data_IF_471919747974
#
_entry.id   IF_471919747974
#
_cell.length_a   1.000
_cell.length_b   1.000
_cell.length_c   1.000
_cell.angle_alpha   90.00
_cell.angle_beta   90.00
_cell.angle_gamma   90.00
#
_symmetry.space_group_name_H-M   'P 1'
#
loop_
_entity.id
_entity.type
_entity.pdbx_description
1 polymer ?
#
# COMPACT_ATOMS: atom_id res chain seq x y z
N UNK A 1 -15.88 8.52 -7.13
CA UNK A 1 -15.24 7.44 -6.64
C UNK A 1 -15.57 6.18 -6.58
N UNK A 2 -14.69 5.13 -6.39
CA UNK A 2 -15.31 3.58 -6.05
C UNK A 2 -16.21 3.84 -5.14
N UNK A 3 -17.17 2.93 -4.76
CA UNK A 3 -17.89 2.78 -4.22
C UNK A 3 -17.40 1.57 -3.19
N UNK A 4 -17.79 1.73 -1.61
CA UNK A 4 -17.38 0.81 -0.83
C UNK A 4 -17.33 -0.74 -1.10
N UNK A 5 -17.99 -1.10 -2.09
CA UNK A 5 -17.78 -2.76 -1.66
C UNK A 5 -16.61 -2.85 -3.10
N UNK A 6 -15.89 -2.41 -4.15
CA UNK A 6 -15.14 -1.71 -4.95
C UNK A 6 -13.73 -1.99 -3.90
N UNK A 7 -13.40 -1.31 -3.00
CA UNK A 7 -12.37 -1.32 -2.06
C UNK A 7 -12.49 -2.29 -1.01
N UNK A 8 -13.71 -3.02 -0.48
CA UNK A 8 -13.71 -4.30 0.02
C UNK A 8 -13.65 -5.32 -0.63
N UNK A 9 -13.67 -5.70 -1.97
CA UNK A 9 -13.53 -6.64 -2.99
C UNK A 9 -11.78 -6.30 -2.75
N UNK A 10 -11.39 -6.01 -3.02
CA UNK A 10 -9.79 -5.65 -3.13
C UNK A 10 -9.11 -5.75 -2.03
N UNK A 11 -9.86 -4.96 -1.10
CA UNK A 11 -8.70 -5.47 0.02
C UNK A 11 -8.89 -7.05 0.38
N UNK A 12 -10.16 -7.48 0.78
CA UNK A 12 -10.40 -8.81 0.77
C UNK A 12 -9.56 -10.13 0.20
N UNK A 13 -9.75 -9.74 -1.26
CA UNK A 13 -9.67 -10.17 -2.03
C UNK A 13 -7.53 -10.42 -2.19
N UNK A 14 -7.50 -9.90 -2.09
CA UNK A 14 -5.65 -9.73 -1.65
C UNK A 14 -4.97 -9.98 -0.36
N UNK A 15 -5.96 -9.38 0.37
CA UNK A 15 -5.77 -10.55 1.81
C UNK A 15 -5.78 -11.85 1.92
N UNK A 16 -6.96 -12.41 1.06
CA UNK A 16 -6.69 -13.64 0.98
C UNK A 16 -6.33 -14.34 0.27
N UNK A 17 -5.40 -13.87 -0.56
CA UNK A 17 -4.17 -14.06 -1.48
C UNK A 17 -3.18 -13.73 -0.73
N UNK A 18 -2.78 -12.99 0.19
CA UNK A 18 -1.48 -13.14 0.97
C UNK A 18 -1.51 -13.87 2.46
N UNK A 19 -3.28 -14.30 2.64
CA UNK A 19 -3.21 -15.59 3.52
C UNK A 19 -3.14 -16.69 2.86
N UNK A 20 -3.14 -16.97 1.77
CA UNK A 20 -3.11 -18.35 0.76
C UNK A 20 -1.14 -18.71 0.77
N UNK A 21 -1.02 -17.73 0.45
CA UNK A 21 0.79 -17.43 0.37
C UNK A 21 1.59 -17.26 1.53
N UNK A 22 1.06 -17.26 2.82
CA UNK A 22 1.48 -17.47 4.00
C UNK A 22 1.78 -18.81 4.25
N UNK A 23 1.00 -19.95 3.59
CA UNK A 23 1.45 -21.31 3.71
C UNK A 23 0.73 -21.92 4.52
N UNK A 24 0.07 -23.09 4.37
CA UNK A 24 -1.02 -24.37 5.12
C UNK A 24 -0.98 -24.07 6.46
N UNK A 25 0.50 -25.01 6.89
CA UNK A 25 1.18 -24.93 8.24
C UNK A 25 1.62 -23.20 9.10
N UNK A 26 2.29 -22.58 8.39
CA UNK A 26 2.74 -21.43 9.18
C UNK A 26 1.24 -20.00 8.65
N UNK A 27 0.12 -20.22 9.18
CA UNK A 27 -0.77 -19.25 8.43
C UNK A 27 -0.59 -17.94 9.35
N UNK A 28 0.53 -17.32 9.12
CA UNK A 28 1.19 -16.20 9.54
C UNK A 28 0.09 -14.99 9.29
N UNK A 29 -0.39 -14.93 8.31
CA UNK A 29 -1.81 -14.20 7.80
C UNK A 29 -3.25 -14.62 7.77
N UNK A 30 -3.87 -14.44 8.64
CA UNK A 30 -5.42 -15.04 9.05
C UNK A 30 -6.19 -13.57 9.04
N UNK A 31 -7.58 -14.71 9.15
CA UNK A 31 -9.04 -13.75 9.12
C UNK A 31 -9.59 -12.65 10.08
N UNK A 32 -8.51 -12.26 11.01
CA UNK A 32 -8.03 -11.03 11.52
C UNK A 32 -7.26 -9.89 10.98
N UNK A 33 -6.39 -10.54 10.13
CA UNK A 33 -5.27 -9.75 9.53
C UNK A 33 -6.48 -8.80 8.10
N UNK A 34 -6.73 -10.00 7.26
CA UNK A 34 -8.19 -9.67 6.27
C UNK A 34 -8.90 -8.85 6.77
N UNK A 35 -9.53 -8.78 7.62
CA UNK A 35 -10.87 -8.12 8.79
C UNK A 35 -10.30 -6.84 8.74
N UNK A 36 -9.21 -6.31 9.78
CA UNK A 36 -8.88 -5.04 9.94
C UNK A 36 -7.83 -4.44 8.54
N UNK A 37 -7.34 -4.79 7.82
CA UNK A 37 -7.12 -4.22 6.05
C UNK A 37 -8.42 -4.00 5.58
N UNK A 38 -9.11 -4.97 5.29
CA UNK A 38 -9.94 -4.37 4.46
C UNK A 38 -11.07 -3.32 5.33
N UNK A 39 -11.24 -3.42 6.79
CA UNK A 39 -12.16 -2.09 7.13
C UNK A 39 -11.40 -1.12 6.69
N UNK A 40 -10.34 -0.93 6.75
CA UNK A 40 -9.58 0.67 6.66
C UNK A 40 -9.37 0.82 5.57
N UNK A 41 -9.49 -0.28 4.25
CA UNK A 41 -9.60 0.23 3.21
C UNK A 41 -10.99 0.58 2.13
N UNK A 42 -12.26 -0.09 3.36
CA UNK A 42 -13.17 0.42 2.93
C UNK A 42 -13.78 2.05 3.99
N UNK A 43 -13.83 1.88 5.16
CA UNK A 43 -14.20 2.58 6.22
C UNK A 43 -13.37 3.70 6.06
N UNK A 44 -11.79 3.33 6.58
CA UNK A 44 -10.83 4.34 7.27
C UNK A 44 -10.74 5.65 6.58
N UNK A 45 -10.57 6.41 5.22
CA UNK A 45 -10.12 7.68 4.94
C UNK A 45 -11.83 7.90 5.21
N UNK A 46 -12.23 7.45 5.29
CA UNK A 46 -13.51 7.99 4.76
C UNK A 46 -14.50 8.23 6.27
N UNK A 47 -14.30 8.17 6.94
CA UNK A 47 -14.38 8.57 8.24
C UNK A 47 -14.45 10.47 8.21
N UNK A 48 -13.66 10.61 7.65
CA UNK A 48 -13.73 11.93 6.95
C UNK A 48 -15.08 12.75 6.54
N UNK A 49 -15.66 12.05 5.58
CA UNK A 49 -16.42 11.97 4.73
C UNK A 49 -17.82 12.02 5.77
N UNK A 50 -17.76 10.80 6.15
CA UNK A 50 -18.99 10.88 7.44
C UNK A 50 -18.79 11.97 8.81
N UNK A 51 -17.71 12.42 8.91
CA UNK A 51 -17.81 13.07 10.21
C UNK A 51 -18.42 14.32 9.45
N UNK A 52 -17.70 15.10 7.92
CA UNK A 52 -18.72 15.86 7.61
C UNK A 52 -19.59 16.15 7.08
N UNK A 53 -20.39 14.81 6.81
CA UNK A 53 -22.08 13.97 6.64
C UNK A 53 -22.38 14.51 8.42
N UNK A 54 -22.14 14.37 9.22
CA UNK A 54 -22.63 14.05 10.83
C UNK A 54 -22.71 15.35 11.34
N UNK A 55 -21.84 16.07 10.77
CA UNK A 55 -21.74 18.32 10.93
C UNK A 55 -22.31 18.83 10.01
N UNK A 56 -23.14 18.18 8.95
CA UNK A 56 -24.40 18.76 7.98
C UNK A 56 -25.52 18.83 8.98
N UNK A 57 -25.77 18.26 9.41
CA UNK A 57 -27.16 17.77 10.56
C UNK A 57 -27.15 18.78 11.95
N UNK A 58 -25.93 19.66 12.12
CA UNK A 58 -25.91 20.50 13.17
C UNK A 58 -26.92 21.47 12.84
N UNK A 59 -26.83 22.63 13.63
CA UNK A 59 -27.18 23.94 13.17
C UNK A 59 -26.87 24.76 12.25
N UNK A 60 -26.75 25.43 10.93
CA UNK A 60 -25.84 25.95 9.87
C UNK A 60 -25.27 27.11 11.04
N UNK A 61 -23.91 26.51 11.08
CA UNK A 61 -23.09 27.68 11.90
C UNK A 61 -21.14 27.71 10.93
N UNK A 62 -21.26 28.46 11.35
CA UNK A 62 -19.93 28.47 10.60
C UNK A 62 -18.63 27.45 10.97
N UNK A 63 -19.04 27.42 12.91
CA UNK A 63 -18.09 26.42 13.18
C UNK A 63 -18.06 25.25 12.98
N UNK A 64 -19.49 24.26 12.51
CA UNK A 64 -19.88 23.10 12.56
C UNK A 64 -19.62 22.97 11.01
N UNK A 65 -19.43 23.72 9.93
CA UNK A 65 -19.19 23.78 8.58
C UNK A 65 -17.06 23.47 8.56
N UNK A 66 -16.84 24.29 9.47
CA UNK A 66 -15.24 24.40 9.32
C UNK A 66 -14.98 22.98 10.30
N UNK A 67 -15.69 22.70 11.24
CA UNK A 67 -15.21 21.45 11.63
C UNK A 67 -15.44 20.08 10.48
N UNK A 68 -16.45 20.05 10.07
CA UNK A 68 -16.73 19.24 8.85
C UNK A 68 -15.64 18.85 8.26
N UNK A 69 -15.24 20.29 7.43
CA UNK A 69 -13.92 20.34 6.51
C UNK A 69 -12.65 20.13 6.53
N UNK A 70 -12.44 20.65 7.93
CA UNK A 70 -11.19 19.94 9.08
C UNK A 70 -10.90 18.54 9.16
N UNK A 71 -11.95 17.58 9.54
CA UNK A 71 -12.51 16.46 9.66
C UNK A 71 -11.97 15.81 7.81
N UNK A 72 -12.51 16.01 7.21
CA UNK A 72 -12.43 15.74 6.01
C UNK A 72 -11.24 15.64 5.23
N UNK A 73 -10.36 16.87 5.88
CA UNK A 73 -9.20 17.33 4.89
C UNK A 73 -8.25 16.71 5.59
N UNK A 74 -8.46 16.59 7.45
CA UNK A 74 -7.28 15.64 8.05
C UNK A 74 -7.69 14.49 7.68
N UNK A 75 -8.59 14.21 8.07
CA UNK A 75 -8.99 12.26 7.80
C UNK A 75 -8.76 11.62 6.79
N UNK A 76 -8.90 12.50 5.76
CA UNK A 76 -9.37 11.88 4.25
C UNK A 76 -8.04 11.74 3.77
N UNK A 77 -7.27 12.32 4.36
CA UNK A 77 -5.24 12.35 3.62
C UNK A 77 -4.83 11.16 4.06
N UNK A 78 -3.84 10.67 2.71
CA UNK A 78 -3.00 9.50 2.98
C UNK A 78 -2.03 9.08 3.67
N UNK A 79 -1.70 9.92 4.50
CA UNK A 79 -0.72 10.39 5.83
C UNK A 79 -1.52 10.60 6.79
N UNK A 80 -2.42 11.42 6.94
CA UNK A 80 -2.65 11.67 8.21
C UNK A 80 -4.27 10.59 9.10
N UNK A 81 -4.81 10.27 8.09
CA UNK A 81 -5.48 9.13 8.39
C UNK A 81 -4.64 7.93 9.67
N UNK A 82 -3.36 7.52 9.04
CA UNK A 82 -2.91 6.55 10.23
C UNK A 82 -2.20 7.27 10.75
N UNK A 83 -1.33 8.59 11.03
CA UNK A 83 -1.00 8.98 12.30
C UNK A 83 -1.75 9.77 12.98
N UNK A 84 -3.50 10.17 12.46
CA UNK A 84 -4.23 10.82 13.62
C UNK A 84 -4.73 9.34 14.48
N UNK A 85 -5.26 8.49 13.29
CA UNK A 85 -6.44 8.06 13.74
C UNK A 85 -5.40 6.31 13.90
N UNK A 86 -4.02 6.03 13.78
CA UNK A 86 -4.10 4.58 13.33
C UNK A 86 -3.97 4.12 14.91
N UNK A 87 -2.90 4.90 15.76
CA UNK A 87 -2.31 4.35 17.18
C UNK A 87 -4.03 4.24 18.35
N UNK A 88 -5.28 5.28 17.77
CA UNK A 88 -6.56 4.68 18.78
C UNK A 88 -7.36 3.52 18.19
N UNK A 89 -7.11 3.67 16.96
CA UNK A 89 -7.94 2.23 15.66
C UNK A 89 -6.80 0.99 16.70
N UNK A 90 -5.76 1.21 16.28
CA UNK A 90 -4.50 -0.14 16.72
C UNK A 90 -5.01 -0.38 17.97
N UNK A 91 -5.00 -0.28 19.01
CA UNK A 91 -5.82 -0.26 20.69
C UNK A 91 -7.04 -0.84 20.07
N UNK A 92 -7.90 -0.25 19.72
CA UNK A 92 -9.69 -0.64 19.18
C UNK A 92 -9.69 -2.07 18.89
N UNK A 93 -8.83 -2.16 17.34
CA UNK A 93 -8.95 -3.55 16.79
C UNK A 93 -8.05 -4.75 17.64
N UNK A 94 -7.20 -4.20 18.01
CA UNK A 94 -5.96 -5.36 19.18
C UNK A 94 -7.48 -5.80 20.26
N UNK A 95 -8.33 -5.09 20.83
CA UNK A 95 -9.33 -5.67 21.81
C UNK A 95 -10.47 -6.22 21.11
N UNK A 96 -10.74 -5.54 19.78
CA UNK A 96 -11.92 -5.98 19.04
C UNK A 96 -11.52 -7.89 18.85
N UNK A 97 -10.02 -7.85 17.94
CA UNK A 97 -9.56 -9.47 17.27
C UNK A 97 -9.34 -10.31 18.76
N UNK A 98 -9.08 -9.79 19.87
CA UNK A 98 -9.25 -10.67 21.38
C UNK A 98 -11.04 -11.60 21.70
N UNK A 99 -11.42 -10.27 21.32
CA UNK A 99 -12.72 -10.20 22.04
C UNK A 99 -13.93 -11.11 20.45
N UNK A 100 -13.20 -11.10 19.45
CA UNK A 100 -14.04 -11.79 18.64
C UNK A 100 -13.48 -12.90 18.18
N UNK A 101 -11.98 -13.44 18.95
CA UNK A 101 -11.19 -15.00 18.55
C UNK A 101 -11.68 -15.84 20.37
N UNK A 102 -11.88 -14.88 21.42
CA UNK A 102 -12.97 -15.43 22.35
C UNK A 102 -14.21 -16.33 22.28
N UNK A 103 -15.01 -15.17 21.71
CA UNK A 103 -16.04 -15.60 20.87
C UNK A 103 -16.31 -16.58 19.97
N UNK A 104 -15.61 -16.99 19.06
CA UNK A 104 -15.41 -18.00 18.10
C UNK A 104 -15.93 -17.55 17.21
N UNK A 105 -16.18 -16.36 16.84
CA UNK A 105 -16.13 -15.70 15.55
C UNK A 105 -15.38 -15.73 14.22
N UNK A 106 -14.16 -15.27 14.70
CA UNK A 106 -13.14 -15.67 13.69
C UNK A 106 -11.54 -16.34 14.42
N UNK A 107 -11.64 -17.02 13.10
CA UNK A 107 -10.22 -18.15 13.61
C UNK A 107 -9.30 -17.16 13.59
N UNK A 108 -8.29 -17.41 14.39
CA UNK A 108 -6.81 -16.81 14.78
C UNK A 108 -5.73 -18.32 14.28
N UNK A 109 -4.53 -18.31 13.43
CA UNK A 109 -3.75 -19.17 13.14
C UNK A 109 -3.06 -19.07 14.98
N UNK A 110 -3.05 -20.07 14.96
CA UNK A 110 -2.20 -20.59 16.68
C UNK A 110 -3.07 -19.71 18.04
N UNK A 111 -4.52 -19.15 17.74
CA UNK A 111 -5.31 -18.79 18.42
C UNK A 111 -4.71 -17.16 19.26
N UNK A 112 -3.34 -16.77 18.67
CA UNK A 112 -3.28 -15.61 19.44
C UNK A 112 -4.23 -14.19 18.58
N UNK A 113 -4.89 -13.18 19.18
CA UNK A 113 -5.13 -12.40 18.55
C UNK A 113 -4.07 -11.40 18.14
N UNK A 114 -4.37 -10.34 16.99
CA UNK A 114 -3.97 -9.67 16.76
C UNK A 114 -3.01 -8.34 18.12
N UNK A 115 -1.97 -7.72 17.55
CA UNK A 115 -1.02 -6.91 18.67
C UNK A 115 -1.38 -6.01 18.22
N UNK A 116 -1.18 -4.34 18.68
CA UNK A 116 -1.48 -3.19 18.02
C UNK A 116 -0.65 -2.73 16.90
N UNK A 117 1.06 -3.39 17.06
CA UNK A 117 1.38 -3.26 16.12
C UNK A 117 1.04 -3.64 15.08
N UNK A 118 0.77 -4.39 14.38
CA UNK A 118 0.04 -5.51 13.75
C UNK A 118 -1.43 -4.89 13.37
N UNK A 119 -2.27 -4.43 14.17
CA UNK A 119 -3.44 -3.61 13.39
C UNK A 119 -2.71 -2.78 13.30
N UNK A 120 -1.95 -1.49 13.59
CA UNK A 120 -1.18 -0.13 13.11
C UNK A 120 -1.00 -0.41 11.72
N UNK A 121 -0.02 -1.37 11.26
CA UNK A 121 0.40 -1.72 10.10
C UNK A 121 -0.66 -2.50 8.91
N UNK A 122 -1.84 -2.64 9.54
CA UNK A 122 -2.87 -3.68 8.54
C UNK A 122 -3.75 -1.99 8.60
N UNK A 123 -3.95 -1.21 9.22
CA UNK A 123 -4.86 0.08 9.48
C UNK A 123 -3.82 1.04 8.04
N UNK A 124 -2.87 1.41 8.14
CA UNK A 124 -2.48 2.00 7.50
C UNK A 124 -1.69 1.29 6.02
N UNK A 125 -1.81 0.12 6.02
CA UNK A 125 -1.88 -0.57 4.65
C UNK A 125 -3.43 -0.44 3.89
N UNK A 126 -4.77 -0.27 4.95
CA UNK A 126 -6.32 -0.28 4.44
C UNK A 126 -5.94 0.95 3.74
N UNK A 127 -5.80 1.87 4.79
CA UNK A 127 -6.16 3.32 4.51
C UNK A 127 -5.38 3.58 3.05
N UNK A 128 -4.44 3.00 2.70
CA UNK A 128 -3.30 3.81 1.83
C UNK A 128 -3.99 2.53 -0.02
N UNK A 129 -4.16 2.02 0.73
CA UNK A 129 -5.14 0.52 -0.79
C UNK A 129 -6.35 1.41 -0.84
N UNK A 130 -6.88 2.35 0.06
CA UNK A 130 -8.30 2.83 -0.14
C UNK A 130 -7.70 4.24 -1.52
N UNK A 131 -6.61 4.46 -0.87
CA UNK A 131 -6.04 6.06 -1.86
C UNK A 131 -6.02 5.38 -3.55
N UNK A 132 -5.88 4.08 -3.27
CA UNK A 132 -5.02 3.58 -4.44
C UNK A 132 -6.38 3.58 -5.78
N UNK A 133 -7.54 3.33 -5.01
CA UNK A 133 -8.50 3.22 -5.94
C UNK A 133 -9.33 4.63 -5.83
N UNK A 134 -9.21 5.51 -5.05
CA UNK A 134 -9.86 6.73 -5.15
C UNK A 134 -8.80 7.69 -6.30
N UNK A 135 -7.63 7.83 -6.15
CA UNK A 135 -6.90 8.52 -7.09
C UNK A 135 -6.71 7.85 -8.18
N UNK A 136 -7.51 6.98 -8.59
CA UNK A 136 -7.70 6.39 -10.61
C UNK A 136 -8.84 5.98 -10.64
N UNK A 137 -9.91 6.51 -9.87
CA UNK A 137 -11.42 6.38 -10.64
C UNK A 137 -12.28 7.48 -9.70
N UNK A 138 -11.66 8.27 -8.77
CA UNK A 138 -12.23 9.63 -8.70
C UNK A 138 -11.82 10.45 -9.71
N UNK A 139 -12.81 11.61 -9.48
CA UNK A 139 -13.62 12.44 -10.28
C UNK A 139 -12.98 12.33 -12.18
N UNK A 140 -13.64 10.89 -12.21
CA UNK A 140 -13.37 10.66 -13.59
C UNK A 140 -11.86 10.86 -14.44
N UNK A 141 -11.05 10.71 -13.44
CA UNK A 141 -9.91 10.61 -13.79
C UNK A 141 -9.33 11.85 -13.88
N UNK A 142 -9.71 13.19 -13.43
CA UNK A 142 -9.44 14.56 -13.18
C UNK A 142 -8.30 14.81 -11.97
N UNK A 143 -8.68 13.80 -10.99
CA UNK A 143 -7.66 14.23 -9.85
C UNK A 143 -6.44 14.76 -9.64
N UNK A 144 -6.21 15.90 -9.10
CA UNK A 144 -4.47 16.22 -9.08
C UNK A 144 -3.75 15.43 -8.93
N UNK A 145 -4.20 14.76 -8.42
CA UNK A 145 -2.88 13.22 -8.40
C UNK A 145 -3.06 12.54 -9.28
N UNK A 146 -3.93 11.96 -10.13
CA UNK A 146 -3.81 11.25 -11.15
C UNK A 146 -3.60 12.11 -12.58
N UNK A 147 -3.76 13.32 -12.44
CA UNK A 147 -3.61 14.62 -13.61
C UNK A 147 -1.73 14.35 -13.52
N UNK A 148 -1.21 14.51 -12.27
CA UNK A 148 0.25 14.62 -11.74
C UNK A 148 0.89 13.58 -12.45
N UNK A 149 0.50 12.01 -11.93
CA UNK A 149 1.26 10.70 -12.61
C UNK A 149 0.96 11.05 -14.05
N UNK A 150 -0.03 11.01 -14.54
CA UNK A 150 0.08 11.13 -16.48
C UNK A 150 1.21 12.42 -16.48
N UNK A 151 1.03 13.30 -15.95
CA UNK A 151 1.78 14.50 -16.81
C UNK A 151 3.30 14.50 -16.55
N UNK A 152 3.79 13.03 -15.89
CA UNK A 152 4.83 12.79 -15.88
C UNK A 152 5.70 12.10 -17.66
N UNK A 153 4.69 11.71 -18.74
CA UNK A 153 4.74 11.65 -19.67
C UNK A 153 4.16 13.00 -20.42
N UNK A 154 4.64 13.00 -21.89
CA UNK A 154 4.12 13.86 -23.12
C UNK A 154 3.38 13.61 -23.91
N UNK A 155 1.62 14.93 -23.42
CA UNK A 155 0.79 14.51 -23.87
C UNK A 155 -0.07 15.29 -25.01
N UNK A 156 1.24 16.36 -25.58
CA UNK A 156 1.54 17.91 -26.27
C UNK A 156 1.74 17.36 -28.00
N UNK A 157 0.89 16.83 -28.89
CA UNK A 157 1.63 16.52 -29.78
C UNK A 157 2.31 15.33 -29.88
N UNK A 158 3.38 15.75 -31.43
CA UNK A 158 4.42 14.37 -31.00
C UNK A 158 5.81 14.83 -29.87
N UNK A 159 5.64 13.81 -29.10
CA UNK A 159 6.90 13.93 -28.37
C UNK A 159 8.39 13.72 -28.78
N UNK A 160 8.93 14.73 -28.23
CA UNK A 160 10.28 14.85 -28.41
C UNK A 160 11.16 13.56 -28.26
N UNK A 161 12.17 13.25 -29.45
CA UNK A 161 12.96 12.03 -29.36
C UNK A 161 13.85 12.35 -28.53
N UNK A 162 14.33 11.45 -27.36
CA UNK A 162 15.06 11.67 -26.38
C UNK A 162 16.44 10.28 -27.20
N UNK A 163 17.41 9.76 -27.69
CA UNK A 163 18.19 8.67 -27.66
C UNK A 163 18.38 8.66 -26.04
N UNK A 164 18.94 9.12 -25.10
CA UNK A 164 19.63 8.92 -24.19
C UNK A 164 18.65 8.08 -23.48
N UNK A 165 17.19 8.30 -23.49
CA UNK A 165 16.02 7.40 -23.30
C UNK A 165 16.06 5.61 -23.13
N UNK A 166 16.70 5.52 -24.39
CA UNK A 166 17.11 4.36 -25.04
C UNK A 166 17.90 3.68 -24.57
N UNK A 167 19.44 4.22 -24.31
CA UNK A 167 20.10 3.49 -23.82
C UNK A 167 20.56 3.42 -22.25
N UNK A 168 19.75 4.06 -21.27
CA UNK A 168 19.81 4.31 -19.85
C UNK A 168 18.94 3.19 -19.51
N UNK A 169 17.48 3.32 -19.96
CA UNK A 169 16.52 2.47 -19.84
C UNK A 169 16.71 1.04 -20.18
N UNK A 170 17.34 0.61 -21.47
CA UNK A 170 17.64 -0.63 -22.22
C UNK A 170 18.99 -1.10 -21.06
N UNK A 171 20.04 0.22 -20.84
CA UNK A 171 20.66 -0.81 -19.81
C UNK A 171 20.25 -0.99 -18.32
N UNK A 172 19.30 -0.08 -17.45
CA UNK A 172 18.82 -0.24 -16.59
C UNK A 172 17.91 -1.41 -16.38
N UNK A 173 17.09 -2.01 -17.22
CA UNK A 173 16.18 -2.89 -17.90
C UNK A 173 17.13 -4.06 -17.64
N UNK A 174 18.14 -4.56 -18.62
CA UNK A 174 19.10 -5.24 -18.85
C UNK A 174 19.67 -5.27 -17.74
N UNK A 175 20.42 -4.54 -16.84
CA UNK A 175 20.75 -4.32 -15.60
C UNK A 175 19.54 -5.18 -14.13
N UNK A 176 18.36 -4.82 -14.30
CA UNK A 176 17.50 -6.01 -13.50
C UNK A 176 17.74 -7.23 -13.78
N UNK A 177 16.77 -7.54 -15.08
CA UNK A 177 17.16 -8.84 -15.97
C UNK A 177 17.90 -9.63 -15.38
N UNK A 178 19.67 -9.44 -16.22
CA UNK A 178 20.19 -9.91 -15.91
C UNK A 178 20.84 -10.64 -14.28
N UNK A 179 20.60 -8.93 -13.44
CA UNK A 179 20.85 -9.44 -12.25
C UNK A 179 19.53 -10.23 -11.58
N UNK A 180 18.58 -10.06 -11.93
CA UNK A 180 17.89 -10.80 -11.69
C UNK A 180 17.85 -12.15 -11.74
N UNK A 181 18.49 -12.87 -12.73
CA UNK A 181 18.80 -13.99 -13.55
C UNK A 181 19.86 -14.56 -12.41
N UNK A 182 20.70 -14.06 -12.41
CA UNK A 182 21.98 -13.96 -11.88
C UNK A 182 22.14 -14.63 -10.18
N UNK A 183 20.78 -13.51 -9.64
CA UNK A 183 20.80 -14.35 -8.21
C UNK A 183 19.90 -15.96 -8.27
N UNK A 184 19.31 -15.78 -9.35
CA UNK A 184 18.56 -17.08 -8.93
C UNK A 184 18.91 -18.41 -9.54
N UNK A 185 19.86 -18.11 -10.71
CA UNK A 185 20.25 -19.35 -11.48
C UNK A 185 21.70 -19.41 -10.88
N UNK A 186 22.81 -17.98 -10.79
CA UNK A 186 24.23 -18.58 -10.85
C UNK A 186 24.56 -18.40 -9.14
N UNK A 187 24.13 -17.30 -8.32
CA UNK A 187 24.37 -17.88 -7.07
C UNK A 187 24.02 -18.68 -6.77
N UNK A 188 24.60 -19.94 -6.48
CA UNK A 188 24.83 -21.17 -5.70
C UNK A 188 24.50 -21.24 -3.88
N UNK A 189 24.06 -21.79 -3.53
CA UNK A 189 24.28 -22.42 -1.87
C UNK A 189 23.17 -21.17 -0.93
N UNK A 190 22.39 -20.29 -1.29
CA UNK A 190 21.82 -19.44 -0.69
C UNK A 190 20.47 -19.82 -0.71
N UNK A 191 19.60 -19.53 0.66
CA UNK A 191 18.29 -19.95 0.70
C UNK A 191 17.43 -18.96 -0.30
N UNK A 192 16.17 -19.27 -0.11
CA UNK A 192 15.46 -18.75 -0.77
C UNK A 192 15.31 -17.26 -0.41
N UNK A 193 14.94 -16.99 1.36
CA UNK A 193 15.30 -15.76 1.92
C UNK A 193 15.99 -14.61 1.38
N UNK A 194 17.39 -15.07 1.35
CA UNK A 194 18.45 -14.13 0.98
C UNK A 194 18.42 -13.93 -0.29
N UNK A 195 18.00 -14.63 -1.38
CA UNK A 195 17.91 -14.27 -2.80
C UNK A 195 16.56 -13.53 -2.98
N UNK A 196 15.61 -13.63 -2.28
CA UNK A 196 14.58 -12.69 -2.75
C UNK A 196 15.14 -11.11 -1.58
N UNK A 197 15.88 -11.25 -0.54
CA UNK A 197 16.45 -10.02 -0.05
C UNK A 197 17.57 -9.33 -0.96
N UNK A 198 18.13 -10.18 -2.17
CA UNK A 198 19.15 -9.98 -2.54
C UNK A 198 17.72 -9.20 -4.28
N UNK A 199 17.31 -9.56 -4.36
CA UNK A 199 16.23 -9.58 -5.66
C UNK A 199 15.95 -7.83 -5.59
N UNK A 200 15.23 -7.95 -3.94
CA UNK A 200 14.68 -6.55 -3.48
C UNK A 200 15.61 -5.58 -3.91
N UNK A 201 16.47 -5.74 -3.11
CA UNK A 201 17.83 -4.68 -3.10
C UNK A 201 17.77 -4.33 -4.48
N UNK A 202 18.24 -5.11 -5.21
CA UNK A 202 18.14 -5.04 -6.83
C UNK A 202 17.57 -3.87 -7.32
N UNK A 203 15.98 -4.20 -7.21
CA UNK A 203 14.57 -3.52 -7.56
C UNK A 203 14.83 -2.29 -7.23
N UNK A 204 15.68 -2.05 -5.78
CA UNK A 204 14.98 -0.83 -4.78
C UNK A 204 16.54 0.09 -5.99
N UNK A 205 17.35 -0.44 -5.96
CA UNK A 205 18.83 0.65 -6.78
C UNK A 205 18.55 0.42 -7.95
N UNK A 206 17.65 -0.23 -8.16
CA UNK A 206 17.22 0.30 -10.15
C UNK A 206 16.79 1.12 -10.39
N UNK A 207 15.25 1.20 -9.47
CA UNK A 207 14.13 1.76 -9.23
C UNK A 207 14.54 3.24 -8.71
N UNK A 208 15.47 3.30 -7.67
CA UNK A 208 16.20 4.32 -7.64
C UNK A 208 16.85 5.67 -8.59
N UNK A 209 17.67 4.59 -9.79
CA UNK A 209 18.56 5.20 -10.55
C UNK A 209 17.60 5.82 -11.43
N UNK A 210 16.63 4.85 -12.25
CA UNK A 210 15.70 5.26 -12.77
C UNK A 210 14.64 6.61 -12.36
N UNK A 211 13.97 6.75 -11.14
CA UNK A 211 13.44 8.10 -10.75
C UNK A 211 14.26 8.92 -10.89
N UNK A 212 15.66 8.96 -10.08
CA UNK A 212 16.41 10.38 -10.23
C UNK A 212 16.99 10.34 -11.97
N UNK A 213 16.81 9.59 -13.06
CA UNK A 213 17.07 9.98 -14.27
C UNK A 213 15.63 10.62 -14.84
N UNK A 214 14.76 10.15 -14.52
CA UNK A 214 13.33 10.65 -14.70
C UNK A 214 13.44 11.90 -13.89
N UNK A 215 13.61 12.29 -12.94
CA UNK A 215 13.43 13.49 -12.29
C UNK A 215 14.25 14.76 -12.91
N UNK A 216 15.99 14.29 -13.04
CA UNK A 216 16.55 14.83 -14.25
C UNK A 216 15.97 15.55 -15.16
N UNK A 217 14.94 14.76 -15.80
CA UNK A 217 14.63 15.38 -17.49
C UNK A 217 13.70 16.36 -17.21
N UNK A 218 12.61 15.75 -15.99
CA UNK A 218 11.48 16.42 -16.05
C UNK A 218 11.47 17.66 -15.03
N UNK A 219 12.31 17.99 -14.19
CA UNK A 219 12.55 18.85 -12.95
C UNK A 219 13.49 20.09 -13.45
N UNK A 220 14.75 19.39 -14.18
CA UNK A 220 16.12 20.00 -14.12
C UNK A 220 16.56 20.42 -15.37
N UNK A 221 16.40 19.60 -16.45
CA UNK A 221 16.73 19.63 -18.28
C UNK A 221 15.88 21.24 -17.95
N UNK A 222 16.53 21.99 -19.15
CA UNK A 222 15.80 23.44 -19.54
C UNK A 222 15.95 23.33 -20.89
N UNK A 223 15.13 23.44 -21.54
CA UNK A 223 13.17 23.30 -21.32
C UNK A 223 13.17 21.64 -20.50
N UNK A 224 12.22 21.61 -19.74
CA UNK A 224 12.09 20.36 -19.21
C UNK A 224 11.84 19.56 -20.54
N UNK A 225 11.94 18.41 -20.03
CA UNK A 225 11.34 17.48 -20.76
C UNK A 225 10.41 15.58 -20.51
N UNK A 226 9.55 15.30 -20.90
CA UNK A 226 9.54 14.08 -20.46
C UNK A 226 10.47 12.68 -21.04
N UNK A 227 10.46 12.30 -19.41
CA UNK A 227 11.71 11.06 -19.60
C UNK A 227 11.63 10.18 -20.29
N UNK A 228 10.69 9.23 -20.91
CA UNK A 228 10.34 8.60 -22.03
C UNK A 228 9.40 8.88 -23.21
N UNK A 229 9.57 10.02 -23.43
CA UNK A 229 8.51 10.31 -24.63
C UNK A 229 6.84 10.38 -24.05
N UNK A 230 6.15 9.77 -24.81
CA UNK A 230 4.59 9.86 -24.24
C UNK A 230 4.13 8.90 -23.56
N UNK A 231 5.10 8.04 -22.41
CA UNK A 231 4.62 7.41 -21.86
C UNK A 231 5.10 8.11 -20.06
N UNK A 232 4.00 7.85 -19.33
CA UNK A 232 4.53 8.43 -17.99
C UNK A 232 4.93 7.44 -17.25
N UNK A 233 6.25 7.67 -16.26
CA UNK A 233 7.00 6.78 -15.89
C UNK A 233 6.75 7.28 -14.01
N UNK A 234 7.56 8.46 -14.07
CA UNK A 234 8.17 8.68 -13.02
C UNK A 234 6.97 9.11 -12.07
N UNK A 235 5.91 9.68 -12.33
CA UNK A 235 4.93 9.63 -11.49
C UNK A 235 3.93 8.41 -11.30
N UNK A 236 4.32 7.41 -12.12
CA UNK A 236 3.30 5.79 -11.70
C UNK A 236 4.14 5.13 -10.95
N UNK A 237 5.38 4.99 -11.12
CA UNK A 237 5.83 4.32 -9.92
C UNK A 237 5.95 5.01 -8.55
N UNK A 238 6.31 5.98 -8.68
CA UNK A 238 5.82 6.66 -6.85
C UNK A 238 4.76 6.34 -6.92
N UNK A 239 3.47 6.70 -8.03
CA UNK A 239 2.43 5.80 -7.70
C UNK A 239 2.19 4.43 -6.92
N UNK A 240 2.38 3.85 -7.41
CA UNK A 240 2.52 1.89 -7.49
C UNK A 240 3.46 1.73 -6.13
N UNK A 241 5.03 3.10 -5.92
CA UNK A 241 5.36 2.17 -4.75
C UNK A 241 4.44 2.39 -3.33
N UNK A 242 4.10 3.73 -2.92
CA UNK A 242 3.31 4.18 -2.19
C UNK A 242 1.84 3.49 -2.24
N UNK A 243 0.84 3.39 -3.17
CA UNK A 243 -0.30 2.94 -2.54
C UNK A 243 -0.47 1.51 -3.56
N UNK A 244 0.45 1.06 -4.14
CA UNK A 244 0.33 -0.52 -4.38
C UNK A 244 1.20 -1.49 -3.56
N UNK A 245 2.97 -1.25 -3.76
CA UNK A 245 3.30 -2.15 -2.99
C UNK A 245 3.57 -1.72 -1.69
N UNK A 246 3.60 -1.09 -0.81
CA UNK A 246 3.82 -0.76 0.24
C UNK A 246 2.45 -1.04 1.14
N UNK A 247 1.27 -0.85 0.70
CA UNK A 247 0.58 -1.79 1.43
C UNK A 247 0.54 -2.75 1.81
N UNK A 248 1.29 -3.71 0.43
CA UNK A 248 1.36 -5.03 0.88
C UNK A 248 2.50 -5.36 1.34
N UNK A 249 3.64 -4.84 1.72
CA UNK A 249 4.56 -5.04 2.07
C UNK A 249 4.10 -4.58 4.11
N UNK A 250 3.33 -3.68 4.20
CA UNK A 250 3.15 -3.42 5.41
C UNK A 250 1.77 -5.00 6.09
N UNK A 251 1.33 -5.36 5.03
CA UNK A 251 0.60 -6.07 5.23
C UNK A 251 1.38 -7.48 5.92
N UNK A 252 2.39 -7.52 4.77
CA UNK A 252 3.45 -8.83 4.92
C UNK A 252 3.95 -8.70 6.38
N UNK A 253 4.52 -7.84 6.80
CA UNK A 253 5.27 -6.96 8.09
C UNK A 253 4.58 -7.29 9.44
N UNK A 254 2.96 -7.45 9.14
CA UNK A 254 2.15 -7.68 10.22
C UNK A 254 1.80 -8.78 10.04
N UNK A 255 2.21 -9.84 9.73
CA UNK A 255 1.77 -10.94 9.67
C UNK A 255 2.92 -11.80 11.03
N UNK A 256 1.97 -12.84 11.84
CA UNK A 256 2.66 -13.50 12.92
C UNK A 256 4.25 -13.83 12.93
N UNK A 257 4.95 -14.01 13.67
CA UNK A 257 6.26 -14.77 13.64
C UNK A 257 6.47 -15.86 13.54
N UNK A 258 7.61 -16.59 12.98
CA UNK A 258 7.36 -18.26 13.31
C UNK A 258 7.29 -18.70 14.44
N UNK A 259 8.47 -18.37 15.19
CA UNK A 259 8.68 -18.50 16.64
C UNK A 259 7.46 -18.44 17.62
N UNK A 260 6.70 -17.77 17.32
CA UNK A 260 5.04 -18.05 18.39
C UNK A 260 4.58 -19.49 17.89
N UNK A 261 4.29 -20.27 16.69
CA UNK A 261 3.75 -21.18 16.09
C UNK A 261 4.82 -22.33 16.34
N UNK A 262 6.21 -22.80 16.25
CA UNK A 262 6.54 -23.70 16.94
C UNK A 262 6.64 -23.54 18.60
N UNK A 263 6.54 -22.28 19.26
CA UNK A 263 6.64 -22.35 20.67
C UNK A 263 4.83 -23.18 21.01
N UNK A 264 4.04 -22.91 20.28
CA UNK A 264 2.13 -23.38 21.02
C UNK A 264 2.71 -24.98 19.98
N UNK A 265 3.36 -25.45 19.16
CA UNK A 265 3.36 -26.87 19.05
C UNK A 265 3.77 -27.83 19.72
N UNK A 266 4.78 -27.35 20.83
CA UNK A 266 5.62 -27.63 21.85
C UNK A 266 5.16 -27.89 23.19
N UNK A 267 3.49 -27.21 23.30
CA UNK A 267 2.98 -27.47 24.33
C UNK A 267 2.28 -28.27 24.18
N UNK A 268 2.04 -29.61 25.06
CA UNK A 268 1.20 -30.65 25.80
C UNK A 268 -0.14 -29.83 25.63
N UNK A 269 -1.07 -31.03 24.75
CA UNK A 269 -2.18 -31.07 24.34
C UNK A 269 -3.07 -31.05 25.96
N UNK A 270 -3.86 -30.30 26.60
CA UNK A 270 -4.54 -30.41 27.99
C UNK A 270 -5.69 -30.95 27.75
#
# INVERSE_FOLDING_TARGET
MPGPGAHLLYALSGGAALSRLAGPGDRRFGAHHCAVYAANAFLGPDLGAFAEWLCSFLPSSASASAAGDLAMSAVHHPFYYPLLLGLPLACAYAWLSRRLLRAGVLDSPGGVPLNKRQCFLLISAGSLSHFFLDHLFEENGHSKMYTWILSTGWWKGRAPINPDAVVIVGLLCTCLIGGFVYIHRVKHGKSAAEKSNQSFFLILVIATLYCMWCASQIYLRQPPQPAIGEEADLGVIIFLAIYLFLPHGLCVLSMNQKDYTDALNELPLR
#
